data_IF_037611063789
#
_entry.id   IF_037611063789
#
_cell.length_a   1.000
_cell.length_b   1.000
_cell.length_c   1.000
_cell.angle_alpha   90.00
_cell.angle_beta   90.00
_cell.angle_gamma   90.00
#
_symmetry.space_group_name_H-M   'P 1'
#
loop_
_entity.id
_entity.type
_entity.pdbx_description
1 polymer ?
#
# COMPACT_ATOMS: atom_id res chain seq x y z
N UNK A 1 -32.74 99.00 -28.01
CA UNK A 1 -33.22 97.37 -27.83
C UNK A 1 -32.55 97.53 -26.33
N UNK A 2 -33.70 97.15 -25.30
CA UNK A 2 -33.39 96.86 -24.04
C UNK A 2 -32.89 95.79 -23.52
N UNK A 3 -31.56 95.09 -23.08
CA UNK A 3 -31.53 94.40 -22.55
C UNK A 3 -32.63 94.10 -21.31
N UNK A 4 -33.38 93.12 -21.42
CA UNK A 4 -34.29 92.21 -20.36
C UNK A 4 -33.63 91.03 -19.34
N UNK A 5 -33.70 91.74 -18.31
CA UNK A 5 -32.59 91.10 -16.87
C UNK A 5 -32.87 89.89 -16.67
N UNK A 6 -32.52 88.71 -16.77
CA UNK A 6 -32.66 87.57 -15.84
C UNK A 6 -33.00 87.90 -14.74
N UNK A 7 -34.18 86.96 -14.84
CA UNK A 7 -35.04 86.90 -13.75
C UNK A 7 -33.74 85.52 -12.80
N UNK A 8 -34.15 86.42 -11.32
CA UNK A 8 -33.27 85.51 -10.16
C UNK A 8 -34.07 84.10 -10.20
N UNK A 9 -33.42 83.26 -9.82
CA UNK A 9 -34.21 81.81 -9.84
C UNK A 9 -34.04 81.27 -8.29
N UNK A 10 -34.88 82.04 -7.50
CA UNK A 10 -35.46 81.15 -6.49
C UNK A 10 -35.56 79.94 -6.56
N UNK A 11 -34.70 79.11 -5.63
CA UNK A 11 -35.10 77.80 -5.52
C UNK A 11 -36.10 77.48 -4.40
N UNK A 12 -36.90 76.40 -4.70
CA UNK A 12 -37.97 76.54 -3.87
C UNK A 12 -37.24 75.84 -2.39
N UNK A 13 -38.11 76.57 -1.31
CA UNK A 13 -37.34 76.23 0.16
C UNK A 13 -37.25 74.47 0.47
N UNK A 14 -37.44 74.02 -0.44
CA UNK A 14 -37.54 72.35 -0.37
C UNK A 14 -36.34 71.64 -1.23
N UNK A 15 -35.71 72.31 -1.79
CA UNK A 15 -34.60 72.21 -2.63
C UNK A 15 -33.38 72.26 -1.50
N UNK A 16 -33.40 73.74 -1.19
CA UNK A 16 -32.30 74.48 0.05
C UNK A 16 -32.12 73.41 1.21
N UNK A 17 -33.17 73.09 1.75
CA UNK A 17 -33.04 71.84 2.95
C UNK A 17 -32.87 70.55 2.52
N UNK A 18 -32.88 70.03 1.35
CA UNK A 18 -32.38 68.44 1.12
C UNK A 18 -30.99 68.94 0.42
N UNK A 19 -30.66 70.06 -0.06
CA UNK A 19 -29.20 70.76 -0.59
C UNK A 19 -28.48 70.26 1.20
N UNK A 20 -28.89 71.11 2.47
CA UNK A 20 -28.27 70.95 3.86
C UNK A 20 -28.54 69.80 4.00
N UNK A 21 -28.99 69.01 3.96
CA UNK A 21 -29.29 67.59 4.30
C UNK A 21 -28.06 66.31 3.52
N UNK A 22 -28.28 66.99 2.06
CA UNK A 22 -26.96 66.19 1.50
C UNK A 22 -25.53 66.38 2.37
N UNK A 23 -25.29 67.91 2.58
CA UNK A 23 -24.24 68.32 3.09
C UNK A 23 -23.71 67.72 4.54
N UNK A 24 -24.55 67.98 4.93
CA UNK A 24 -24.69 67.18 6.64
C UNK A 24 -24.25 65.92 6.46
N UNK A 25 -24.56 64.60 5.58
CA UNK A 25 -24.60 63.89 5.28
C UNK A 25 -23.03 63.33 4.74
N UNK A 26 -22.44 63.95 4.18
CA UNK A 26 -21.01 64.39 3.25
C UNK A 26 -20.20 64.48 4.54
N UNK A 27 -20.45 65.59 5.25
CA UNK A 27 -19.58 66.06 6.77
C UNK A 27 -19.72 64.46 7.90
N UNK A 28 -20.40 64.54 7.82
CA UNK A 28 -20.55 63.28 8.51
C UNK A 28 -19.96 61.93 7.77
N UNK A 29 -20.08 61.23 6.49
CA UNK A 29 -19.25 60.74 6.25
C UNK A 29 -17.70 60.79 5.96
N UNK A 30 -17.66 62.27 5.62
CA UNK A 30 -16.00 62.74 6.27
C UNK A 30 -15.51 62.63 7.28
N UNK A 31 -15.76 63.10 8.59
CA UNK A 31 -15.89 62.56 9.80
C UNK A 31 -15.06 61.17 10.14
N UNK A 32 -16.09 60.09 9.94
CA UNK A 32 -16.36 58.51 10.00
C UNK A 32 -15.36 58.02 8.88
N UNK A 33 -14.76 58.58 7.92
CA UNK A 33 -13.39 58.08 7.05
C UNK A 33 -12.29 59.12 7.63
N UNK A 34 -12.08 60.08 8.18
CA UNK A 34 -10.88 60.75 9.17
C UNK A 34 -10.53 59.84 10.05
N UNK A 35 -11.45 59.34 11.00
CA UNK A 35 -11.80 58.85 12.50
C UNK A 35 -10.81 57.09 11.80
N UNK A 36 -11.85 56.49 10.68
CA UNK A 36 -11.33 55.24 10.65
C UNK A 36 -9.88 55.54 10.56
N UNK A 37 -9.37 56.99 9.01
CA UNK A 37 -8.03 56.81 8.77
C UNK A 37 -6.90 56.94 9.84
N UNK A 38 -7.60 57.56 10.77
CA UNK A 38 -6.69 57.88 12.16
C UNK A 38 -6.40 56.18 13.04
N UNK A 39 -7.51 55.96 12.80
CA UNK A 39 -7.54 54.65 13.02
C UNK A 39 -6.08 53.32 12.89
N UNK A 40 -6.00 53.04 11.51
CA UNK A 40 -5.65 52.95 10.69
C UNK A 40 -4.14 52.97 10.75
N UNK A 41 -4.02 54.73 11.06
CA UNK A 41 -2.42 54.85 11.06
C UNK A 41 -1.71 54.77 13.11
N UNK A 42 -2.69 54.73 13.55
CA UNK A 42 -2.68 54.10 15.09
C UNK A 42 -1.87 52.75 14.84
N UNK A 43 -2.88 51.45 14.95
CA UNK A 43 -2.42 50.01 14.72
C UNK A 43 -1.10 50.48 13.77
N UNK A 44 -1.13 51.04 12.80
CA UNK A 44 -0.04 50.88 11.63
C UNK A 44 1.28 51.10 12.83
N UNK A 45 1.50 51.96 13.45
CA UNK A 45 2.32 52.92 14.34
C UNK A 45 2.47 52.02 15.93
N UNK A 46 1.53 51.25 15.80
CA UNK A 46 1.63 50.22 17.37
C UNK A 46 2.32 48.80 16.87
N UNK A 47 2.13 48.70 15.75
CA UNK A 47 3.06 47.55 14.58
C UNK A 47 3.94 47.81 14.40
N UNK A 48 4.64 49.17 14.51
CA UNK A 48 5.79 49.22 13.60
C UNK A 48 5.84 48.79 11.63
N UNK A 49 4.72 49.04 11.10
CA UNK A 49 4.36 49.11 9.91
C UNK A 49 4.39 50.07 9.61
N UNK A 50 5.23 50.67 8.40
CA UNK A 50 5.25 51.49 7.78
C UNK A 50 4.44 51.63 6.33
N UNK A 51 3.39 52.58 6.66
CA UNK A 51 2.19 52.83 5.55
C UNK A 51 2.80 53.39 4.28
N UNK A 52 2.62 52.78 2.73
CA UNK A 52 3.27 52.94 2.12
C UNK A 52 2.62 54.35 1.57
N UNK A 53 3.42 55.39 0.97
CA UNK A 53 3.04 56.30 0.51
C UNK A 53 2.37 57.42 1.76
N UNK A 54 2.42 56.48 2.93
CA UNK A 54 1.64 57.46 4.16
C UNK A 54 0.23 57.46 3.90
N UNK A 55 -0.38 56.29 3.41
CA UNK A 55 -1.78 56.80 2.78
C UNK A 55 -2.32 55.12 3.60
N UNK A 56 -4.10 55.32 3.83
CA UNK A 56 -4.85 54.49 4.31
C UNK A 56 -5.53 53.77 3.30
N UNK A 57 -5.22 53.98 2.21
CA UNK A 57 -5.82 53.00 1.33
C UNK A 57 -5.72 51.46 1.31
N UNK A 58 -6.99 50.62 1.44
CA UNK A 58 -6.95 49.47 1.51
C UNK A 58 -6.16 48.65 0.49
N UNK A 59 -6.31 49.19 -0.75
CA UNK A 59 -5.58 48.57 -1.98
C UNK A 59 -4.05 48.55 -2.07
N UNK A 60 -3.43 49.91 -1.89
CA UNK A 60 -2.02 50.12 -1.87
C UNK A 60 -1.75 49.40 -0.31
N UNK A 61 -2.16 49.00 0.79
CA UNK A 61 -1.44 48.46 1.71
C UNK A 61 -2.11 46.81 1.11
N UNK A 62 -2.28 46.67 0.42
CA UNK A 62 -2.71 45.34 0.17
C UNK A 62 -1.47 44.76 -0.67
N UNK A 63 -1.09 45.75 -2.13
CA UNK A 63 0.10 45.96 -3.16
C UNK A 63 1.14 45.83 -2.67
N UNK A 64 1.34 46.59 -1.14
CA UNK A 64 2.27 46.83 -0.51
C UNK A 64 2.85 45.22 0.21
N UNK A 65 1.98 44.69 0.72
CA UNK A 65 1.74 43.27 1.85
C UNK A 65 2.41 42.05 0.46
N UNK A 66 1.75 42.54 -0.87
CA UNK A 66 1.88 41.51 -1.52
C UNK A 66 3.86 41.97 -2.36
N UNK A 67 3.83 42.81 -2.47
CA UNK A 67 5.69 43.36 -2.67
C UNK A 67 6.55 42.60 -1.80
N UNK A 68 6.24 43.26 -0.40
CA UNK A 68 6.96 42.67 0.95
C UNK A 68 6.91 40.90 0.74
N UNK A 69 5.98 40.46 0.61
CA UNK A 69 5.77 38.80 0.32
C UNK A 69 6.42 38.43 -0.59
N UNK A 70 6.41 38.71 -2.01
CA UNK A 70 7.49 38.00 -3.18
C UNK A 70 9.29 38.63 -2.59
N UNK A 71 9.80 39.98 -2.27
CA UNK A 71 10.78 39.94 -1.45
C UNK A 71 11.11 38.61 -0.82
N UNK A 72 10.10 38.49 0.31
CA UNK A 72 11.04 37.79 1.41
C UNK A 72 11.33 36.37 0.46
N UNK A 73 9.96 35.80 -0.42
CA UNK A 73 10.55 34.92 -1.06
C UNK A 73 11.90 34.54 -1.69
N UNK A 74 11.92 35.75 -2.75
CA UNK A 74 13.21 35.93 -3.13
C UNK A 74 14.31 35.79 -2.40
N UNK A 75 14.28 36.31 -1.72
CA UNK A 75 15.75 36.51 0.10
C UNK A 75 15.80 35.00 0.18
N UNK A 76 14.54 34.28 0.46
CA UNK A 76 14.71 33.06 0.58
C UNK A 76 15.33 31.68 0.15
N UNK A 77 14.63 31.94 -1.44
CA UNK A 77 15.52 31.19 -2.49
C UNK A 77 17.07 32.00 -2.64
N UNK A 78 17.49 32.92 -2.29
CA UNK A 78 18.75 33.27 -2.68
C UNK A 78 19.38 32.47 -1.72
N UNK A 79 19.02 32.48 -0.39
CA UNK A 79 19.85 31.88 0.54
C UNK A 79 19.37 30.31 0.03
N UNK A 80 19.30 29.42 -0.36
CA UNK A 80 18.77 28.54 -0.70
C UNK A 80 20.10 27.78 -1.57
N UNK A 81 20.07 29.04 -2.87
CA UNK A 81 21.57 28.87 -3.93
C UNK A 81 22.59 29.13 -3.29
N UNK A 82 22.87 30.46 -2.12
CA UNK A 82 23.90 30.41 -1.49
C UNK A 82 24.51 28.88 -1.00
N UNK A 83 23.61 28.47 -0.20
CA UNK A 83 23.71 27.74 0.67
C UNK A 83 24.62 26.35 -0.47
N UNK A 84 24.08 26.20 -1.65
CA UNK A 84 24.19 24.91 -2.48
C UNK A 84 25.79 25.41 -2.94
N UNK A 85 26.15 26.72 -3.15
CA UNK A 85 27.10 26.95 -3.81
C UNK A 85 28.36 27.02 -2.48
N UNK A 86 27.41 27.25 -1.22
CA UNK A 86 28.88 27.09 -0.33
C UNK A 86 29.00 25.53 -0.06
N UNK A 87 27.84 24.77 -0.42
CA UNK A 87 28.10 23.28 -0.04
C UNK A 87 29.30 22.19 -1.10
N UNK A 88 29.32 23.16 -2.15
CA UNK A 88 30.22 22.68 -3.16
C UNK A 88 31.32 23.32 -3.02
N UNK A 89 31.71 24.51 -2.78
CA UNK A 89 32.88 25.04 -1.88
C UNK A 89 33.55 24.11 -0.95
N UNK A 90 33.21 23.57 -0.26
CA UNK A 90 33.69 22.74 1.22
C UNK A 90 34.15 21.27 0.93
N UNK A 91 35.20 21.28 1.33
CA UNK A 91 35.54 20.46 1.48
C UNK A 91 35.10 18.84 2.63
N UNK A 92 34.68 17.67 3.02
CA UNK A 92 33.65 16.99 3.38
C UNK A 92 34.32 17.77 4.94
N UNK A 93 33.05 17.53 5.80
CA UNK A 93 33.09 18.38 7.08
C UNK A 93 32.82 19.33 7.12
N UNK A 94 33.60 20.21 6.56
CA UNK A 94 33.77 21.76 7.06
C UNK A 94 32.45 22.81 6.67
N UNK A 95 31.11 22.16 5.88
CA UNK A 95 30.40 22.63 5.73
C UNK A 95 29.31 22.53 6.70
N UNK A 96 29.06 21.85 7.95
CA UNK A 96 28.75 21.71 9.16
C UNK A 96 28.88 22.93 10.22
N UNK A 97 30.49 23.18 10.00
CA UNK A 97 30.85 24.34 10.88
C UNK A 97 30.66 25.36 10.50
N UNK A 98 30.29 25.82 9.14
CA UNK A 98 29.95 27.35 8.12
C UNK A 98 28.44 27.20 8.47
N UNK A 99 27.74 25.75 8.51
CA UNK A 99 26.30 26.39 8.78
C UNK A 99 25.78 26.67 10.36
N UNK A 100 26.73 26.23 11.07
CA UNK A 100 27.13 26.67 12.83
C UNK A 100 27.50 28.16 12.85
N UNK A 101 28.39 28.65 12.01
CA UNK A 101 28.65 30.00 12.03
C UNK A 101 27.98 30.98 11.66
N UNK A 102 26.56 30.31 10.87
CA UNK A 102 25.48 30.84 10.09
C UNK A 102 24.42 30.87 11.25
N UNK A 103 24.19 30.19 12.15
CA UNK A 103 23.13 30.29 13.26
C UNK A 103 22.19 29.11 12.56
N UNK A 104 22.22 28.73 11.35
CA UNK A 104 21.32 27.62 10.76
C UNK A 104 21.52 25.96 11.14
N UNK A 105 20.24 25.41 11.17
CA UNK A 105 20.45 24.23 11.48
C UNK A 105 20.81 23.24 10.12
N UNK A 106 21.19 22.10 10.03
CA UNK A 106 21.38 21.42 8.80
C UNK A 106 20.11 20.96 8.26
N UNK A 107 19.35 20.57 9.07
CA UNK A 107 17.61 20.46 8.33
C UNK A 107 17.23 21.45 7.43
N UNK A 108 17.09 22.92 8.21
CA UNK A 108 17.12 23.57 7.55
C UNK A 108 18.02 24.31 6.55
N UNK A 109 18.46 24.46 6.80
CA UNK A 109 19.80 24.54 5.30
C UNK A 109 18.87 23.68 4.36
N UNK A 110 18.64 22.55 4.03
CA UNK A 110 18.53 21.52 3.38
C UNK A 110 17.42 22.04 2.69
N UNK A 111 16.11 22.47 3.72
CA UNK A 111 15.26 23.13 3.37
C UNK A 111 15.52 23.77 2.53
N UNK A 112 15.82 24.90 2.22
CA UNK A 112 16.33 26.14 1.70
C UNK A 112 16.62 25.50 0.37
N UNK A 113 18.02 24.83 0.66
CA UNK A 113 18.83 24.07 -0.76
C UNK A 113 17.49 23.56 -1.65
N UNK A 114 16.38 22.69 -1.12
CA UNK A 114 15.58 21.78 -1.91
C UNK A 114 14.68 22.48 -2.46
N UNK A 115 13.83 23.99 -1.88
CA UNK A 115 12.89 24.69 -2.30
C UNK A 115 14.21 25.49 -3.33
N UNK A 116 15.38 25.77 -2.91
CA UNK A 116 15.86 26.74 -4.52
C UNK A 116 16.26 25.27 -5.58
N UNK A 117 16.68 24.10 -5.44
CA UNK A 117 16.34 23.45 -6.48
C UNK A 117 15.22 23.28 -7.73
N UNK A 118 13.94 22.99 -6.70
CA UNK A 118 12.89 23.05 -7.41
C UNK A 118 12.56 23.85 -7.59
N UNK A 119 12.65 25.56 -7.48
CA UNK A 119 12.42 26.74 -8.59
C UNK A 119 13.17 26.74 -9.49
N UNK A 120 14.82 26.24 -9.54
CA UNK A 120 15.42 26.32 -10.40
C UNK A 120 14.43 25.04 -11.35
N UNK A 121 14.70 23.82 -11.34
CA UNK A 121 14.22 23.28 -11.68
C UNK A 121 12.76 23.41 -13.09
N UNK A 122 11.95 23.87 -12.35
CA UNK A 122 10.66 25.07 -12.77
C UNK A 122 10.99 25.39 -14.38
N UNK A 123 12.19 26.25 -14.38
CA UNK A 123 12.51 27.04 -15.53
C UNK A 123 11.95 28.62 -15.52
N UNK A 124 12.09 29.27 -16.49
CA UNK A 124 11.77 30.50 -17.22
C UNK A 124 10.31 30.26 -17.44
N UNK A 125 9.82 29.36 -17.26
CA UNK A 125 8.29 28.92 -17.69
C UNK A 125 6.93 30.10 -17.11
N UNK A 126 7.30 31.13 -18.14
CA UNK A 126 6.02 31.94 -17.96
C UNK A 126 4.73 31.76 -17.32
N UNK A 127 4.44 30.44 -17.48
CA UNK A 127 2.90 30.33 -17.52
C UNK A 127 2.90 29.64 -15.80
N UNK A 128 3.75 28.88 -15.22
CA UNK A 128 3.69 28.41 -13.92
C UNK A 128 4.43 29.55 -12.93
N UNK A 129 4.87 30.59 -13.28
CA UNK A 129 4.95 31.73 -12.45
C UNK A 129 3.45 32.79 -12.56
N UNK A 130 2.74 32.49 -13.36
CA UNK A 130 1.19 32.93 -13.63
C UNK A 130 0.26 32.34 -12.72
N UNK A 131 0.48 30.81 -12.66
CA UNK A 131 -0.21 30.10 -11.51
C UNK A 131 0.56 30.06 -10.10
N UNK A 132 1.96 31.11 -9.77
CA UNK A 132 2.44 31.28 -8.58
C UNK A 132 1.87 32.92 -7.94
N UNK A 133 0.69 33.17 -8.75
CA UNK A 133 0.23 34.47 -8.38
C UNK A 133 -0.64 34.53 -6.83
N UNK A 134 -1.13 33.20 -6.45
CA UNK A 134 -1.32 33.11 -5.31
C UNK A 134 0.02 32.95 -4.51
N UNK A 135 0.64 33.79 -3.87
CA UNK A 135 1.64 34.07 -3.41
C UNK A 135 1.31 33.10 -1.90
N UNK A 136 0.61 32.35 -1.76
CA UNK A 136 0.52 31.59 -0.85
C UNK A 136 0.72 30.62 -1.13
N UNK A 137 0.88 29.86 -2.12
CA UNK A 137 1.48 28.51 -3.13
C UNK A 137 3.30 28.30 -2.81
N UNK A 138 3.87 30.06 -2.39
CA UNK A 138 5.08 29.91 -2.50
C UNK A 138 5.47 29.79 -1.11
N UNK A 139 4.90 30.16 -0.41
CA UNK A 139 4.96 30.22 1.03
C UNK A 139 4.43 28.72 1.48
N UNK A 140 3.53 28.31 1.17
CA UNK A 140 3.43 26.61 1.52
C UNK A 140 4.84 25.49 0.76
N UNK A 141 5.41 26.65 -0.43
CA UNK A 141 6.50 25.27 -0.98
C UNK A 141 7.67 25.46 0.01
N UNK A 142 7.87 26.66 0.92
CA UNK A 142 8.52 26.88 1.55
C UNK A 142 8.99 26.47 3.22
N UNK A 143 6.74 26.02 3.71
CA UNK A 143 6.40 25.67 4.69
C UNK A 143 6.38 24.19 4.65
N UNK A 144 6.00 23.54 3.73
CA UNK A 144 6.06 21.69 3.74
C UNK A 144 7.38 21.22 3.55
N UNK A 145 6.79 20.84 5.15
CA UNK A 145 7.93 19.56 5.32
C UNK A 145 7.18 18.53 4.52
N UNK A 146 8.36 18.26 3.49
CA UNK A 146 8.42 16.92 2.66
C UNK A 146 8.92 15.69 4.14
N UNK A 147 8.10 15.31 4.47
CA UNK A 147 7.83 13.94 5.12
C UNK A 147 7.35 13.35 4.11
N UNK A 148 8.06 12.41 2.95
CA UNK A 148 7.59 11.53 1.85
C UNK A 148 8.23 12.28 0.54
N UNK A 149 9.08 12.01 0.12
CA UNK A 149 9.78 12.41 -1.18
C UNK A 149 11.06 11.61 -0.66
N UNK A 150 11.01 10.39 -1.02
CA UNK A 150 12.03 9.50 -1.91
C UNK A 150 11.56 8.28 -2.28
N UNK A 151 10.33 8.08 -2.95
CA UNK A 151 9.77 6.80 -3.71
C UNK A 151 9.10 7.47 -4.89
N UNK A 152 9.61 8.63 -5.59
CA UNK A 152 8.61 9.05 -6.76
C UNK A 152 9.64 9.45 -7.69
N UNK A 153 10.70 9.70 -7.64
CA UNK A 153 11.95 9.43 -9.19
C UNK A 153 11.65 8.12 -10.15
N UNK A 154 11.08 7.17 -10.17
CA UNK A 154 11.36 5.63 -10.35
C UNK A 154 10.18 5.10 -10.98
N UNK A 155 9.04 5.70 -10.93
CA UNK A 155 7.72 4.88 -11.59
C UNK A 155 7.20 6.09 -12.19
N UNK A 156 6.73 7.00 -13.29
CA UNK A 156 6.06 7.78 -13.50
C UNK A 156 4.92 7.63 -14.05
N UNK A 157 4.42 7.35 -12.48
CA UNK A 157 2.56 7.12 -12.53
C UNK A 157 2.59 6.82 -11.11
N UNK A 158 1.93 8.08 -10.73
CA UNK A 158 1.13 8.27 -9.69
C UNK A 158 -0.60 7.40 -10.41
N UNK A 159 -0.96 6.87 -9.34
CA UNK A 159 -1.83 6.02 -9.55
C UNK A 159 -3.58 6.41 -9.86
N UNK A 160 -4.43 6.24 -10.01
CA UNK A 160 -5.79 6.28 -10.45
C UNK A 160 -6.29 8.06 -10.80
N UNK A 161 -5.94 8.72 -10.12
CA UNK A 161 -6.00 10.12 -10.83
C UNK A 161 -5.11 11.32 -11.33
N UNK A 162 -5.39 10.93 -12.83
CA UNK A 162 -4.68 12.01 -13.64
C UNK A 162 -4.48 13.39 -13.16
N UNK A 163 -3.39 14.29 -13.30
CA UNK A 163 -3.15 15.45 -13.39
C UNK A 163 -4.62 16.27 -13.98
N UNK A 164 -5.49 15.92 -14.63
CA UNK A 164 -6.11 16.66 -15.81
C UNK A 164 -7.81 16.02 -14.64
N UNK A 165 -7.62 15.15 -14.01
CA UNK A 165 -9.06 15.36 -13.31
C UNK A 165 -8.70 16.12 -11.64
N UNK A 166 -7.78 16.45 -10.74
CA UNK A 166 -7.75 17.29 -10.26
C UNK A 166 -7.86 18.65 -10.96
N UNK A 167 -7.14 19.43 -12.37
CA UNK A 167 -7.90 20.43 -12.62
C UNK A 167 -9.04 20.87 -13.01
N UNK A 168 -10.15 20.16 -13.38
CA UNK A 168 -11.26 19.62 -13.55
C UNK A 168 -12.59 19.86 -12.31
N UNK A 169 -12.10 19.20 -11.52
CA UNK A 169 -12.69 19.10 -10.25
C UNK A 169 -12.57 20.54 -9.15
N UNK A 170 -14.19 20.78 -8.86
CA UNK A 170 -14.45 21.70 -8.07
C UNK A 170 -14.00 21.50 -6.74
N UNK A 171 -12.89 22.88 -5.69
CA UNK A 171 -12.52 22.39 -4.77
C UNK A 171 -13.37 21.69 -3.30
N UNK A 172 -14.79 21.58 -4.12
CA UNK A 172 -15.38 20.91 -3.16
C UNK A 172 -15.39 19.17 -3.23
N UNK A 173 -15.12 18.97 -3.92
CA UNK A 173 -14.77 17.79 -4.64
C UNK A 173 -13.22 17.66 -4.40
N UNK A 174 -12.55 17.99 -4.63
CA UNK A 174 -11.26 17.70 -4.26
C UNK A 174 -11.27 17.52 -2.71
N UNK A 175 -11.63 18.61 -1.81
CA UNK A 175 -12.31 18.23 -0.38
C UNK A 175 -12.82 16.66 -0.49
N UNK A 176 -13.87 16.59 -0.78
CA UNK A 176 -14.42 15.35 -0.47
C UNK A 176 -13.55 14.47 -0.54
N UNK A 177 -12.89 14.05 -2.01
CA UNK A 177 -12.05 12.98 -2.65
C UNK A 177 -10.49 12.95 -1.56
N UNK A 178 -10.08 14.07 -1.09
CA UNK A 178 -8.92 13.67 -0.10
C UNK A 178 -9.39 13.18 1.51
N UNK A 179 -10.91 13.53 1.59
CA UNK A 179 -11.45 12.81 2.72
C UNK A 179 -11.53 11.38 2.62
N UNK A 180 -11.89 10.78 1.85
CA UNK A 180 -12.19 9.75 1.19
C UNK A 180 -11.07 9.08 0.98
N UNK A 181 -10.07 9.27 0.77
CA UNK A 181 -8.44 8.83 0.13
C UNK A 181 -7.82 8.96 1.71
N UNK A 182 -7.95 9.76 2.86
CA UNK A 182 -8.00 9.53 4.20
C UNK A 182 -8.19 8.20 4.56
N UNK A 183 -9.49 8.51 4.46
CA UNK A 183 -10.34 7.24 5.39
C UNK A 183 -9.73 6.10 4.62
N UNK A 184 -9.70 5.85 3.74
CA UNK A 184 -9.38 4.79 2.85
C UNK A 184 -8.14 4.37 3.85
N UNK A 185 -6.93 5.36 3.16
CA UNK A 185 -5.85 4.82 3.88
C UNK A 185 -5.90 4.46 5.53
N UNK A 186 -6.59 5.00 5.85
CA UNK A 186 -6.95 4.35 7.08
C UNK A 186 -7.09 3.14 7.58
N UNK A 187 -8.11 2.68 6.34
CA UNK A 187 -9.05 1.70 6.58
C UNK A 187 -8.03 0.75 6.50
N UNK A 188 -6.71 0.76 4.99
CA UNK A 188 -6.13 -0.40 4.63
C UNK A 188 -4.49 -0.11 5.80
N UNK A 189 -4.44 1.13 6.26
CA UNK A 189 -3.51 1.00 7.68
C UNK A 189 -4.12 -0.01 8.52
N UNK A 190 -5.12 -0.08 8.91
CA UNK A 190 -5.64 -1.16 9.67
C UNK A 190 -5.81 -2.81 9.28
N UNK A 191 -6.24 -3.02 8.25
CA UNK A 191 -6.13 -4.24 7.64
C UNK A 191 -4.79 -4.59 7.71
N UNK A 192 -3.18 -3.73 7.05
CA UNK A 192 -2.17 -4.10 6.68
C UNK A 192 -1.78 -4.72 8.32
N UNK A 193 -1.87 -3.68 9.55
CA UNK A 193 -1.44 -4.13 10.70
C UNK A 193 -2.45 -5.53 11.20
N UNK A 194 -3.19 -5.50 11.11
CA UNK A 194 -4.19 -7.00 11.26
C UNK A 194 -3.44 -8.23 10.40
N UNK A 195 -2.86 -7.89 9.52
CA UNK A 195 -2.57 -9.02 8.63
C UNK A 195 -1.01 -9.04 9.16
N UNK A 196 -0.71 -7.93 9.36
CA UNK A 196 1.05 -7.93 9.97
C UNK A 196 1.18 -8.86 11.10
N UNK A 197 0.18 -8.77 11.95
CA UNK A 197 -0.43 -9.48 13.01
C UNK A 197 -0.45 -10.82 12.79
N UNK A 198 -1.44 -11.32 12.42
CA UNK A 198 -1.31 -12.69 12.00
C UNK A 198 -0.29 -13.42 11.11
N UNK A 199 0.45 -12.42 10.54
CA UNK A 199 1.55 -13.27 9.12
C UNK A 199 2.88 -13.01 10.85
N UNK A 200 2.71 -12.68 11.65
CA UNK A 200 4.06 -12.54 13.19
C UNK A 200 3.37 -13.95 13.32
N UNK A 201 1.67 -13.91 13.91
CA UNK A 201 1.55 -15.22 14.84
C UNK A 201 1.69 -16.70 14.22
N UNK A 202 1.18 -16.60 13.14
CA UNK A 202 1.39 -17.93 11.45
C UNK A 202 3.31 -18.06 11.75
N UNK A 203 3.95 -17.14 11.63
CA UNK A 203 5.36 -16.79 11.58
C UNK A 203 5.65 -17.84 13.03
N UNK A 204 5.52 -17.29 14.41
CA UNK A 204 5.69 -18.03 15.09
C UNK A 204 4.79 -19.39 15.48
N UNK A 205 3.68 -19.48 14.59
CA UNK A 205 3.40 -21.20 15.02
C UNK A 205 4.24 -21.95 14.31
N UNK A 206 4.79 -21.40 13.12
CA UNK A 206 5.65 -22.18 11.73
C UNK A 206 7.20 -22.35 12.41
N UNK A 207 7.35 -21.53 13.46
CA UNK A 207 8.76 -21.59 13.88
C UNK A 207 9.05 -22.56 15.09
N UNK A 208 7.75 -22.29 15.49
CA UNK A 208 7.31 -23.80 16.52
C UNK A 208 7.15 -25.15 16.39
N UNK A 209 7.17 -25.14 14.87
CA UNK A 209 7.19 -26.00 14.17
C UNK A 209 8.76 -26.23 13.33
N UNK A 210 9.27 -27.83 13.79
CA UNK A 210 10.84 -27.51 13.19
C UNK A 210 10.35 -28.08 11.75
N UNK A 211 10.95 -26.92 11.34
CA UNK A 211 11.06 -27.28 9.59
C UNK A 211 11.92 -28.56 8.99
N UNK A 212 12.02 -29.40 9.71
CA UNK A 212 12.39 -30.72 9.10
C UNK A 212 11.48 -31.44 10.16
N UNK A 213 10.65 -31.96 9.84
CA UNK A 213 9.77 -32.92 10.28
C UNK A 213 10.20 -34.25 9.72
N UNK A 214 11.57 -34.60 10.07
CA UNK A 214 12.13 -36.09 9.09
C UNK A 214 10.33 -36.56 9.94
N UNK A 215 9.28 -36.88 9.25
CA UNK A 215 8.46 -37.73 9.43
C UNK A 215 9.42 -39.25 9.37
N UNK A 216 9.29 -39.71 10.88
CA UNK A 216 10.34 -41.29 10.83
C UNK A 216 9.71 -41.72 9.82
N UNK A 217 10.29 -42.59 9.01
CA UNK A 217 10.21 -43.33 7.94
C UNK A 217 8.89 -44.38 8.18
N UNK A 218 8.60 -44.97 9.55
CA UNK A 218 7.96 -45.31 10.12
C UNK A 218 6.39 -44.69 9.90
N UNK A 219 5.70 -43.06 10.12
CA UNK A 219 4.65 -42.85 9.88
C UNK A 219 4.46 -42.63 8.33
N UNK A 220 5.17 -42.25 7.73
CA UNK A 220 4.92 -42.31 6.15
C UNK A 220 4.55 -44.08 5.58
N UNK A 221 5.26 -44.91 6.53
CA UNK A 221 5.03 -46.32 6.18
C UNK A 221 3.42 -47.07 6.90
N UNK A 222 2.90 -45.62 7.73
CA UNK A 222 1.70 -46.03 8.38
C UNK A 222 0.89 -45.49 7.24
N UNK A 223 0.73 -44.17 7.23
CA UNK A 223 0.19 -43.53 5.64
C UNK A 223 0.02 -44.51 4.68
N UNK A 224 0.68 -45.12 3.89
CA UNK A 224 0.97 -46.04 2.90
C UNK A 224 0.35 -47.13 3.41
N UNK A 225 0.72 -48.15 4.40
CA UNK A 225 -0.58 -49.35 4.70
C UNK A 225 -1.91 -48.64 4.84
N UNK A 226 -2.54 -47.83 5.60
CA UNK A 226 -3.92 -47.01 5.40
C UNK A 226 -4.26 -47.06 4.30
N UNK A 227 -3.59 -46.40 3.29
CA UNK A 227 -4.12 -46.25 1.59
C UNK A 227 -4.36 -48.12 1.03
N UNK A 228 -2.76 -48.48 1.30
CA UNK A 228 -2.99 -49.96 1.00
C UNK A 228 -3.79 -50.99 1.37
N UNK A 229 -4.48 -50.81 3.12
CA UNK A 229 -5.62 -51.31 3.38
C UNK A 229 -7.07 -50.48 2.74
N UNK A 230 -7.34 -49.64 2.81
CA UNK A 230 -8.71 -48.75 2.09
C UNK A 230 -8.85 -49.55 0.50
N UNK A 231 -7.66 -49.56 -0.40
CA UNK A 231 -7.59 -50.26 -1.56
C UNK A 231 -7.99 -51.57 -1.54
N UNK A 232 -7.43 -51.85 -0.49
CA UNK A 232 -7.93 -53.78 -0.17
C UNK A 232 -9.26 -54.32 0.08
N UNK A 233 -9.67 -53.40 1.14
CA UNK A 233 -11.45 -53.45 1.66
C UNK A 233 -12.25 -52.76 0.96
N UNK A 234 -11.83 -51.96 -0.55
CA UNK A 234 -12.13 -51.86 -1.38
C UNK A 234 -12.72 -53.23 -2.53
N UNK A 235 -11.51 -53.14 -2.66
CA UNK A 235 -11.51 -54.99 -3.62
C UNK A 235 -12.69 -56.08 -3.17
N UNK A 236 -11.92 -56.30 -1.73
CA UNK A 236 -13.13 -56.88 -1.09
C UNK A 236 -14.33 -57.00 -1.33
N UNK A 237 -14.64 -55.41 -0.93
CA UNK A 237 -16.03 -55.12 -0.90
C UNK A 237 -16.82 -55.45 -2.62
N UNK A 238 -16.15 -55.43 -4.06
CA UNK A 238 -16.29 -55.65 -4.82
C UNK A 238 -16.44 -56.37 -5.10
N UNK A 239 -15.65 -57.54 -4.71
CA UNK A 239 -16.42 -59.03 -4.92
C UNK A 239 -17.17 -59.52 -3.93
N UNK A 240 -17.10 -59.01 -2.91
CA UNK A 240 -18.76 -59.30 -2.04
C UNK A 240 -19.62 -58.56 -2.62
N UNK A 241 -20.24 -57.73 -2.86
CA UNK A 241 -20.78 -56.78 -3.01
C UNK A 241 -21.70 -56.87 -4.59
N UNK A 242 -20.38 -57.13 -5.65
CA UNK A 242 -21.09 -56.97 -7.34
C UNK A 242 -20.78 -58.15 -7.41
N UNK A 243 -19.74 -58.91 -7.58
CA UNK A 243 -19.54 -60.36 -8.05
C UNK A 243 -20.05 -61.47 -7.45
N UNK A 244 -20.15 -62.03 -6.17
CA UNK A 244 -21.17 -62.75 -5.59
C UNK A 244 -22.48 -62.62 -5.57
N UNK A 245 -23.62 -61.90 -5.92
CA UNK A 245 -24.83 -61.56 -6.77
C UNK A 245 -25.01 -61.68 -8.06
N UNK A 246 -23.76 -61.39 -8.78
CA UNK A 246 -23.51 -61.69 -10.19
C UNK A 246 -23.78 -63.52 -10.62
N UNK A 247 -22.56 -64.02 -9.80
CA UNK A 247 -22.31 -65.44 -9.83
C UNK A 247 -24.13 -66.11 -9.18
N UNK A 248 -24.13 -65.50 -8.23
CA UNK A 248 -25.33 -66.33 -7.68
C UNK A 248 -26.72 -66.20 -8.90
N UNK A 249 -26.94 -64.95 -9.31
CA UNK A 249 -28.07 -64.85 -10.81
C UNK A 249 -27.67 -65.88 -11.80
N UNK A 250 -26.74 -65.81 -12.16
CA UNK A 250 -26.23 -66.67 -13.55
C UNK A 250 -26.17 -67.84 -13.23
N UNK A 251 -26.18 -69.01 -11.92
CA UNK A 251 -26.64 -69.81 -11.66
C UNK A 251 -28.11 -69.83 -11.67
N UNK A 252 -28.87 -68.93 -10.73
CA UNK A 252 -30.45 -69.20 -10.83
C UNK A 252 -30.61 -69.77 -12.58
N UNK A 253 -29.98 -68.39 -13.23
CA UNK A 253 -31.01 -68.74 -14.61
C UNK A 253 -30.12 -69.60 -15.40
N UNK A 254 -29.02 -70.12 -15.21
CA UNK A 254 -28.54 -71.55 -15.63
C UNK A 254 -29.44 -72.40 -15.51
N UNK A 255 -30.12 -72.79 -14.05
CA UNK A 255 -30.50 -74.00 -13.61
C UNK A 255 -32.31 -74.15 -14.64
N UNK A 256 -32.72 -72.35 -14.48
CA UNK A 256 -34.24 -72.12 -15.24
C UNK A 256 -33.52 -72.22 -17.07
N UNK A 257 -32.88 -72.52 -17.32
CA UNK A 257 -32.14 -72.60 -18.71
C UNK A 257 -31.64 -74.51 -19.23
N UNK A 258 -31.63 -74.85 -18.23
CA UNK A 258 -30.96 -76.62 -17.86
C UNK A 258 -29.39 -76.55 -18.38
N UNK A 259 -28.78 -75.55 -18.72
CA UNK A 259 -27.53 -75.36 -19.03
C UNK A 259 -27.20 -75.33 -17.74
N UNK A 260 -25.31 -75.91 -17.81
CA UNK A 260 -24.39 -75.64 -16.59
C UNK A 260 -23.84 -74.68 -16.77
N UNK A 261 -23.86 -73.52 -15.96
CA UNK A 261 -23.35 -71.92 -16.39
C UNK A 261 -21.54 -72.29 -15.66
N UNK A 262 -22.02 -72.97 -14.64
CA UNK A 262 -20.42 -73.34 -13.27
C UNK A 262 -18.56 -73.35 -14.04
N UNK A 263 -19.03 -73.82 -15.49
CA UNK A 263 -17.44 -73.96 -16.15
C UNK A 263 -17.00 -72.43 -16.25
N UNK A 264 -18.28 -71.31 -16.68
CA UNK A 264 -18.59 -70.03 -17.25
C UNK A 264 -17.59 -69.35 -16.06
N UNK A 265 -18.63 -69.52 -15.16
CA UNK A 265 -18.40 -68.90 -13.71
C UNK A 265 -17.12 -69.08 -13.34
N UNK A 266 -16.62 -70.40 -13.29
CA UNK A 266 -15.00 -71.22 -12.62
C UNK A 266 -13.99 -69.86 -13.75
N UNK A 267 -14.14 -69.82 -15.12
CA UNK A 267 -13.08 -69.11 -15.91
C UNK A 267 -13.07 -67.62 -15.16
N UNK A 268 -14.22 -67.16 -14.88
CA UNK A 268 -14.12 -65.48 -14.51
C UNK A 268 -13.64 -65.47 -13.36
N UNK A 269 -13.54 -66.62 -12.76
CA UNK A 269 -13.17 -66.63 -11.09
C UNK A 269 -11.42 -66.68 -11.17
N UNK A 270 -11.40 -67.66 -12.38
CA UNK A 270 -9.47 -67.69 -12.24
C UNK A 270 -9.09 -66.19 -13.22
N UNK A 271 -10.05 -65.81 -13.73
CA UNK A 271 -9.17 -64.52 -14.19
C UNK A 271 -9.08 -63.64 -12.89
N UNK A 272 -9.82 -63.24 -12.03
CA UNK A 272 -9.50 -62.62 -10.58
C UNK A 272 -8.50 -63.09 -9.81
N UNK A 273 -8.41 -64.52 -9.51
CA UNK A 273 -7.45 -65.33 -9.01
C UNK A 273 -6.18 -64.90 -9.65
N UNK A 274 -6.04 -64.94 -11.25
CA UNK A 274 -4.72 -64.60 -11.65
C UNK A 274 -3.98 -63.36 -11.62
N UNK A 275 -5.30 -62.68 -11.08
CA UNK A 275 -4.72 -61.07 -10.90
C UNK A 275 -4.07 -60.76 -9.65
N UNK A 276 -4.58 -61.59 -8.68
CA UNK A 276 -3.85 -61.41 -7.48
C UNK A 276 -2.83 -62.64 -7.10
N UNK A 277 -2.79 -63.62 -8.03
CA UNK A 277 -1.17 -64.18 -7.97
C UNK A 277 0.01 -63.25 -8.84
N UNK A 278 -0.63 -62.33 -9.80
CA UNK A 278 0.40 -61.76 -10.70
C UNK A 278 0.97 -60.70 -9.59
N UNK A 279 0.23 -60.25 -8.76
CA UNK A 279 0.68 -58.92 -7.89
C UNK A 279 1.59 -59.93 -6.54
N UNK A 280 1.18 -61.40 -6.12
CA UNK A 280 2.46 -62.03 -5.34
C UNK A 280 3.53 -62.09 -6.11
N UNK A 281 3.64 -62.22 -7.17
CA UNK A 281 4.32 -63.00 -7.84
C UNK A 281 5.61 -61.75 -8.66
N UNK A 282 4.98 -60.73 -8.61
CA UNK A 282 6.03 -59.41 -8.58
C UNK A 282 6.78 -59.11 -7.86
N UNK A 283 5.89 -59.04 -6.35
CA UNK A 283 6.33 -58.80 -5.08
C UNK A 283 6.89 -59.57 -3.97
N UNK A 284 7.24 -61.01 -5.12
CA UNK A 284 6.94 -62.51 -4.36
C UNK A 284 6.67 -62.56 -2.74
N UNK A 285 5.55 -62.06 -2.46
CA UNK A 285 4.95 -62.68 -1.42
C UNK A 285 4.16 -64.15 -1.55
N UNK A 286 4.27 -64.49 -0.30
CA UNK A 286 4.16 -65.65 -0.01
C UNK A 286 2.46 -65.49 0.36
N UNK A 287 2.00 -67.15 -0.21
CA UNK A 287 0.44 -67.06 -0.43
C UNK A 287 -0.18 -67.54 0.64
N UNK A 288 0.42 -68.25 1.66
CA UNK A 288 -0.01 -68.35 3.18
C UNK A 288 0.86 -67.38 4.15
N UNK A 289 0.20 -66.93 4.87
CA UNK A 289 0.72 -66.34 6.08
C UNK A 289 1.89 -67.26 6.98
N UNK A 290 2.80 -66.87 6.26
CA UNK A 290 3.78 -68.01 7.07
C UNK A 290 3.91 -66.99 8.46
N UNK A 291 3.55 -68.20 9.71
CA UNK A 291 3.36 -68.58 10.86
C UNK A 291 4.26 -67.47 11.58
N UNK A 292 5.46 -67.42 10.93
CA UNK A 292 6.74 -66.13 11.90
C UNK A 292 5.92 -65.07 11.36
N UNK A 293 5.42 -64.25 12.77
CA UNK A 293 4.92 -63.02 13.01
C UNK A 293 6.41 -62.49 13.15
N UNK A 294 7.59 -63.12 13.47
CA UNK A 294 9.15 -62.73 13.02
C UNK A 294 9.71 -62.31 11.67
N UNK A 295 9.81 -60.81 11.04
CA UNK A 295 10.53 -60.63 10.36
C UNK A 295 11.92 -61.78 10.43
N UNK A 296 12.61 -62.29 8.92
CA UNK A 296 13.42 -63.20 9.15
C UNK A 296 14.58 -62.64 9.53
N UNK A 297 14.91 -61.21 9.93
CA UNK A 297 16.22 -60.61 10.22
C UNK A 297 16.13 -60.41 12.01
N UNK A 298 14.76 -60.93 12.62
CA UNK A 298 14.42 -60.89 14.05
C UNK A 298 14.21 -62.26 14.47
N UNK A 299 14.53 -63.40 13.32
CA UNK A 299 14.40 -65.05 13.94
C UNK A 299 15.64 -65.25 14.65
N UNK A 300 15.26 -66.13 15.57
CA UNK A 300 16.28 -66.29 16.69
C UNK A 300 17.39 -66.99 16.09
N UNK A 301 17.15 -67.43 15.13
CA UNK A 301 18.01 -68.63 14.47
C UNK A 301 18.96 -67.75 13.22
N UNK A 302 18.61 -66.37 13.13
CA UNK A 302 19.41 -65.45 12.41
C UNK A 302 20.70 -65.33 12.68
N UNK A 303 21.13 -65.26 13.97
CA UNK A 303 23.19 -65.23 13.92
C UNK A 303 23.26 -66.84 13.81
N UNK A 304 22.43 -67.39 14.02
CA UNK A 304 23.18 -69.23 12.82
C UNK A 304 23.27 -69.24 11.61
N UNK A 305 22.41 -67.89 11.16
CA UNK A 305 22.49 -68.40 9.69
C UNK A 305 23.62 -67.55 9.42
N UNK A 306 23.61 -66.02 9.60
CA UNK A 306 24.51 -65.22 9.55
C UNK A 306 26.46 -66.07 9.96
N UNK A 307 26.27 -66.38 11.17
CA UNK A 307 27.66 -67.27 11.30
C UNK A 307 27.91 -68.44 9.87
N UNK A 308 26.90 -69.23 9.94
CA UNK A 308 26.84 -70.34 8.81
C UNK A 308 27.38 -69.34 7.21
N UNK A 309 26.90 -68.50 6.93
CA UNK A 309 26.92 -67.86 5.68
C UNK A 309 28.28 -67.67 5.90
N UNK A 310 28.93 -66.15 7.08
CA UNK A 310 30.07 -66.22 6.87
C UNK A 310 31.33 -67.38 7.45
N UNK A 311 30.78 -68.46 7.97
CA UNK A 311 31.81 -70.08 7.64
C UNK A 311 31.93 -70.30 6.32
N UNK A 312 30.87 -70.01 5.15
CA UNK A 312 31.24 -70.93 4.20
C UNK A 312 31.79 -69.71 3.18
N UNK A 313 31.63 -68.51 3.23
CA UNK A 313 32.46 -67.76 2.58
C UNK A 313 34.03 -67.34 3.25
N UNK A 314 34.34 -68.30 4.13
CA UNK A 314 35.55 -68.61 4.79
C UNK A 314 36.30 -69.35 4.02
N UNK A 315 35.33 -70.57 3.94
CA UNK A 315 36.33 -71.68 2.94
C UNK A 315 36.02 -71.70 1.68
N UNK A 316 35.59 -70.68 0.91
CA UNK A 316 35.80 -70.36 -0.41
C UNK A 316 36.68 -69.06 -1.13
N UNK A 317 37.15 -68.86 0.24
CA UNK A 317 38.23 -67.66 0.08
C UNK A 317 40.13 -68.67 0.60
N UNK A 318 40.27 -69.61 0.39
CA UNK A 318 41.34 -70.24 0.66
C UNK A 318 41.36 -71.11 -1.25
#
# INVERSE_FOLDING_TARGET
>A
MARKSQAAVELLEDDIEQGQALLAKQHQMAALNTEHDNQVRAVAAQLGYQLPADCTDPDLIQRDIAANMRRSVEACLEVGRGLQVLKSACIHGSFIERLNALGLERTVAFRFMDAATKFSALGSNATLTKAIDSQSKLFEMLVLEDEEIQELELTGQTGELSIDDVATMSVKELRKALREAREDKKALAQVNADKNTKIDELAAQLARKPLVVVQPMDEQLAERREELATKATAAEAAIAGALHPAVQLLVEKGEESGQDQRPIIAGMLAQVERALLQIRAEYNIPATLSASATPTWMADDSEEAVKAALAEAAKQGE
#
